data_IF_144229772063
#
_entry.id   IF_144229772063
#
_cell.length_a   1.000
_cell.length_b   1.000
_cell.length_c   1.000
_cell.angle_alpha   90.00
_cell.angle_beta   90.00
_cell.angle_gamma   90.00
#
_symmetry.space_group_name_H-M   'P 1'
#
loop_
_entity.id
_entity.type
_entity.pdbx_description
1 polymer ?
#
# COMPACT_ATOMS: atom_id res chain seq x y z
N UNK A 1 36.26 11.10 2.57
CA UNK A 1 34.81 11.54 4.02
C UNK A 1 33.43 11.86 2.11
N UNK A 2 34.20 12.39 1.35
CA UNK A 2 32.70 12.16 -0.07
C UNK A 2 32.17 11.00 -0.52
N UNK A 3 33.29 10.10 -0.59
CA UNK A 3 32.90 8.53 -0.99
C UNK A 3 31.60 8.22 0.15
N UNK A 4 31.66 8.06 1.15
CA UNK A 4 31.55 7.64 2.42
C UNK A 4 29.22 8.27 2.34
N UNK A 5 29.36 9.56 1.97
CA UNK A 5 28.14 10.56 1.76
C UNK A 5 27.29 10.23 0.54
N UNK A 6 28.43 9.91 -0.94
CA UNK A 6 27.84 9.24 -1.96
C UNK A 6 27.63 7.55 -1.70
N UNK A 7 27.71 6.72 -0.68
CA UNK A 7 27.52 5.62 -0.39
C UNK A 7 26.34 5.27 0.33
N UNK A 8 26.33 6.54 0.74
CA UNK A 8 24.86 6.55 1.53
C UNK A 8 23.34 6.80 0.64
N UNK A 9 23.82 8.08 0.12
CA UNK A 9 22.75 8.04 -0.94
C UNK A 9 22.39 7.23 -1.90
N UNK A 10 22.97 6.32 -2.64
CA UNK A 10 23.08 5.42 -2.91
C UNK A 10 22.23 4.06 -2.52
N UNK A 11 22.98 3.83 -1.28
CA UNK A 11 21.42 2.92 -0.41
C UNK A 11 20.02 3.18 -0.41
N UNK A 12 20.34 4.85 0.31
CA UNK A 12 18.87 5.58 0.80
C UNK A 12 18.13 5.56 -0.79
N UNK A 13 18.77 5.20 -1.73
CA UNK A 13 17.95 5.49 -2.88
C UNK A 13 17.28 4.12 -3.60
N UNK A 14 18.47 2.53 -3.51
CA UNK A 14 18.34 1.63 -3.38
C UNK A 14 17.18 1.26 -2.32
N UNK A 15 16.41 1.27 -1.54
CA UNK A 15 15.71 1.02 -0.52
C UNK A 15 14.59 1.75 -0.91
N UNK A 16 14.10 2.81 -1.21
CA UNK A 16 13.13 3.60 -2.45
C UNK A 16 12.32 3.01 -3.48
N UNK A 17 13.66 2.56 -4.47
CA UNK A 17 13.15 1.90 -5.13
C UNK A 17 12.39 0.60 -4.99
N UNK A 18 13.22 0.06 -4.32
CA UNK A 18 12.91 -1.43 -3.78
C UNK A 18 11.25 -1.51 -2.76
N UNK A 19 11.21 -0.26 -1.84
CA UNK A 19 9.91 0.16 -1.54
C UNK A 19 8.59 0.21 -2.63
N UNK A 20 9.21 1.14 -3.84
CA UNK A 20 8.07 1.51 -4.73
C UNK A 20 7.62 0.28 -6.06
N UNK A 21 8.72 -0.64 -6.08
CA UNK A 21 8.26 -2.40 -6.88
C UNK A 21 7.21 -2.82 -5.79
N UNK A 22 7.94 -2.73 -4.62
CA UNK A 22 6.87 -3.83 -3.69
C UNK A 22 5.59 -3.69 -3.48
N UNK A 23 5.45 -2.18 -3.54
CA UNK A 23 4.04 -1.32 -3.75
C UNK A 23 3.12 -1.89 -5.28
N UNK A 24 4.19 -1.72 -5.96
CA UNK A 24 3.65 -1.81 -7.33
C UNK A 24 2.85 -3.41 -7.31
N UNK A 25 3.62 -4.53 -7.13
CA UNK A 25 3.21 -5.92 -6.97
C UNK A 25 2.42 -6.14 -6.30
N UNK A 26 2.30 -5.68 -4.92
CA UNK A 26 1.15 -5.61 -3.78
C UNK A 26 -0.71 -5.36 -5.23
N UNK A 27 -0.06 -4.22 -5.67
CA UNK A 27 -1.17 -3.25 -6.60
C UNK A 27 -1.68 -4.53 -7.85
N UNK A 28 -0.83 -4.80 -8.12
CA UNK A 28 -1.21 -6.20 -9.35
C UNK A 28 -2.08 -7.68 -8.63
N UNK A 29 -0.96 -8.02 -7.51
CA UNK A 29 -2.03 -9.10 -7.02
C UNK A 29 -3.67 -8.25 -6.50
N UNK A 30 -3.97 -6.94 -6.36
CA UNK A 30 -5.25 -6.42 -5.38
C UNK A 30 -6.05 -6.86 -6.90
N UNK A 31 -5.51 -6.37 -8.73
CA UNK A 31 -6.49 -5.85 -9.30
C UNK A 31 -6.44 -7.54 -10.13
N UNK A 32 -5.86 -8.88 -9.70
CA UNK A 32 -5.93 -9.87 -10.14
C UNK A 32 -7.04 -10.49 -9.48
N UNK A 33 -7.09 -10.40 -8.33
CA UNK A 33 -8.26 -10.75 -7.21
C UNK A 33 -9.19 -10.07 -7.62
N UNK A 34 -9.66 -8.81 -7.46
CA UNK A 34 -10.53 -8.32 -8.09
C UNK A 34 -10.98 -8.65 -9.51
N UNK A 35 -10.15 -8.76 -10.86
CA UNK A 35 -11.10 -8.91 -11.87
C UNK A 35 -11.36 -10.63 -11.57
N UNK A 36 -10.85 -11.63 -11.41
CA UNK A 36 -11.30 -13.46 -10.47
C UNK A 36 -12.53 -13.39 -10.03
N UNK A 37 -12.67 -11.96 -8.82
CA UNK A 37 -13.75 -12.11 -7.99
C UNK A 37 -15.07 -11.33 -8.66
N UNK A 38 -14.59 -10.60 -9.32
CA UNK A 38 -15.66 -9.95 -10.47
C UNK A 38 -16.58 -11.09 -11.50
N UNK A 39 -15.30 -11.88 -12.04
CA UNK A 39 -16.08 -12.97 -13.08
C UNK A 39 -16.54 -14.08 -12.59
N UNK A 40 -16.32 -14.15 -11.64
CA UNK A 40 -16.97 -15.22 -10.26
C UNK A 40 -18.66 -14.90 -9.90
N UNK A 41 -18.71 -13.46 -9.79
CA UNK A 41 -19.55 -12.85 -9.14
C UNK A 41 -20.73 -12.49 -10.74
N UNK A 42 -20.38 -12.36 -11.30
CA UNK A 42 -20.83 -11.99 -12.79
C UNK A 42 -21.31 -13.37 -13.59
N UNK A 43 -20.59 -14.84 -13.21
CA UNK A 43 -21.14 -16.36 -12.98
C UNK A 43 -22.45 -16.59 -12.41
N UNK A 44 -22.53 -16.17 -11.40
CA UNK A 44 -23.42 -16.43 -10.06
C UNK A 44 -24.57 -15.96 -10.13
N UNK A 45 -24.70 -14.24 -10.42
CA UNK A 45 -25.54 -13.64 -10.60
C UNK A 45 -25.32 -13.39 -12.50
N UNK A 46 -26.68 -14.15 -13.12
CA UNK A 46 -26.77 -13.66 -14.16
C UNK A 46 -26.91 -12.42 -15.07
N UNK A 47 -26.88 -11.10 -14.18
CA UNK A 47 -26.58 -9.65 -14.96
C UNK A 47 -25.08 -9.42 -14.91
N UNK A 48 -24.79 -9.47 -16.43
CA UNK A 48 -23.64 -9.41 -16.49
C UNK A 48 -23.39 -7.53 -16.45
N UNK A 49 -22.70 -7.44 -15.00
CA UNK A 49 -21.62 -6.38 -15.01
C UNK A 49 -20.65 -5.68 -16.22
N UNK A 50 -20.92 -4.53 -16.56
CA UNK A 50 -20.14 -3.94 -17.48
C UNK A 50 -18.51 -4.33 -17.30
N UNK A 51 -17.79 -5.11 -18.12
CA UNK A 51 -16.10 -4.97 -17.62
C UNK A 51 -15.56 -4.04 -17.55
N UNK A 52 -16.09 -2.32 -17.77
CA UNK A 52 -15.19 -1.50 -18.39
C UNK A 52 -14.66 -1.29 -17.56
N UNK A 53 -13.23 -1.84 -17.74
CA UNK A 53 -12.11 -2.10 -16.79
C UNK A 53 -11.37 -0.16 -16.76
N UNK A 54 -11.65 0.37 -17.80
CA UNK A 54 -11.35 1.93 -17.59
C UNK A 54 -12.17 2.70 -16.90
N UNK A 55 -13.50 2.50 -16.84
CA UNK A 55 -14.73 3.24 -15.61
C UNK A 55 -14.18 2.82 -14.17
N UNK A 56 -13.86 1.72 -14.11
CA UNK A 56 -13.13 1.28 -12.58
C UNK A 56 -12.09 1.79 -12.03
N UNK A 57 -11.09 2.13 -13.12
CA UNK A 57 -9.94 2.32 -12.81
C UNK A 57 -10.27 4.32 -12.64
N UNK A 58 -10.85 4.94 -13.12
CA UNK A 58 -11.44 5.78 -13.17
C UNK A 58 -12.07 6.03 -11.55
N UNK A 59 -13.02 5.51 -11.11
CA UNK A 59 -13.30 5.59 -10.26
C UNK A 59 -12.81 5.49 -8.98
N UNK A 60 -11.99 3.94 -8.78
CA UNK A 60 -10.76 4.00 -7.81
C UNK A 60 -9.78 5.10 -8.01
N UNK A 61 -9.74 5.58 -8.74
CA UNK A 61 -8.39 6.89 -8.68
C UNK A 61 -9.24 7.94 -7.93
N UNK A 62 -10.75 8.36 -8.55
CA UNK A 62 -11.66 9.64 -8.33
C UNK A 62 -11.87 9.21 -6.49
N UNK A 63 -12.09 7.92 -6.39
CA UNK A 63 -12.37 7.43 -4.71
C UNK A 63 -11.01 8.29 -3.97
N UNK A 64 -9.75 7.41 -4.23
CA UNK A 64 -8.53 8.09 -3.93
C UNK A 64 -7.97 9.34 -3.30
N UNK A 65 -8.23 10.06 -4.58
CA UNK A 65 -8.36 12.06 -4.93
C UNK A 65 -9.40 12.13 -3.58
N UNK A 66 -10.43 11.89 -3.50
CA UNK A 66 -11.39 12.29 -2.69
C UNK A 66 -10.95 11.68 -1.53
N UNK A 67 -10.35 10.50 -0.61
CA UNK A 67 -9.78 10.50 0.42
C UNK A 67 -8.93 11.44 0.83
N UNK A 68 -7.82 12.05 0.14
CA UNK A 68 -6.77 12.04 0.21
C UNK A 68 -7.43 14.18 0.44
N UNK A 69 -8.03 14.47 -0.52
CA UNK A 69 -8.46 15.75 0.01
C UNK A 69 -9.44 16.09 1.32
N UNK A 70 -10.14 14.67 1.92
CA UNK A 70 -10.62 14.80 3.06
C UNK A 70 -9.34 14.68 4.47
N UNK A 71 -8.40 14.10 3.99
CA UNK A 71 -7.41 13.99 5.08
C UNK A 71 -7.28 15.18 5.35
N UNK A 72 -6.40 15.90 4.53
CA UNK A 72 -5.75 17.24 4.42
C UNK A 72 -6.79 18.68 4.66
N UNK A 73 -8.31 18.11 4.26
CA UNK A 73 -9.08 19.26 4.89
C UNK A 73 -9.74 18.90 6.09
N UNK A 74 -9.63 17.25 6.86
CA UNK A 74 -10.51 17.17 8.08
C UNK A 74 -9.34 16.37 9.04
N UNK A 75 -8.23 16.15 8.94
CA UNK A 75 -6.86 16.25 10.17
C UNK A 75 -6.58 17.77 10.76
N UNK A 76 -6.32 17.85 12.06
CA UNK A 76 -5.60 18.96 12.53
C UNK A 76 -4.05 18.66 12.20
N UNK A 77 -3.54 19.90 11.86
CA UNK A 77 -1.95 20.12 12.11
C UNK A 77 -1.37 19.47 12.95
N UNK A 78 -0.81 18.36 12.93
CA UNK A 78 0.33 17.50 13.58
C UNK A 78 1.74 18.29 13.89
N UNK A 79 2.11 18.71 14.72
CA UNK A 79 3.67 19.08 15.17
C UNK A 79 4.73 18.21 15.25
N UNK A 80 5.61 18.37 14.53
CA UNK A 80 6.53 17.58 14.17
C UNK A 80 6.90 16.84 15.00
N UNK A 81 7.06 16.82 16.31
CA UNK A 81 6.96 16.25 17.51
C UNK A 81 6.39 15.10 17.76
N UNK A 82 5.21 15.22 17.49
CA UNK A 82 3.82 13.92 17.83
C UNK A 82 3.62 13.39 16.57
N UNK A 83 4.42 13.91 15.09
CA UNK A 83 3.99 13.13 14.24
C UNK A 83 5.41 11.87 14.18
N UNK A 84 6.55 12.34 14.81
CA UNK A 84 7.50 11.03 15.34
C UNK A 84 7.02 10.70 16.40
N UNK A 85 6.64 11.04 16.91
CA UNK A 85 6.31 9.31 18.12
C UNK A 85 4.99 8.77 17.58
N UNK A 86 4.49 9.41 16.88
CA UNK A 86 3.31 8.72 16.27
C UNK A 86 3.90 7.85 15.22
N UNK A 87 4.59 8.08 14.49
CA UNK A 87 5.64 7.24 13.54
C UNK A 87 6.30 6.03 14.27
N UNK A 88 7.17 6.48 14.63
CA UNK A 88 8.45 5.71 15.20
C UNK A 88 7.32 4.83 16.34
N UNK A 89 6.60 4.51 17.24
CA UNK A 89 5.77 3.67 18.23
C UNK A 89 5.08 3.04 17.86
N UNK A 90 3.97 3.92 17.01
CA UNK A 90 2.71 2.79 16.40
C UNK A 90 2.72 2.88 15.29
N UNK A 91 3.26 3.02 14.19
CA UNK A 91 3.04 2.27 12.64
C UNK A 91 4.77 1.53 12.81
N UNK A 92 5.73 1.77 13.07
CA UNK A 92 6.97 0.80 13.21
C UNK A 92 6.80 -0.25 13.95
N UNK A 93 6.23 -0.11 15.60
CA UNK A 93 5.60 -1.02 15.97
C UNK A 93 5.00 -2.19 15.60
N UNK A 94 3.44 -1.77 15.08
CA UNK A 94 2.54 -2.69 14.13
C UNK A 94 3.12 -3.18 13.23
N UNK A 95 4.26 -2.60 12.06
CA UNK A 95 4.36 -3.05 10.90
C UNK A 95 5.31 -4.01 11.10
N UNK A 96 6.21 -3.90 12.26
CA UNK A 96 6.97 -5.27 12.76
C UNK A 96 6.23 -6.70 13.61
N UNK A 97 5.61 -6.20 14.30
CA UNK A 97 4.28 -7.34 14.45
C UNK A 97 3.70 -8.07 13.62
N UNK A 98 3.09 -7.36 12.52
CA UNK A 98 2.56 -8.22 11.37
C UNK A 98 3.86 -9.26 11.02
N UNK A 99 5.13 -8.62 10.42
CA UNK A 99 6.45 -9.23 9.93
C UNK A 99 6.71 -10.38 10.64
N UNK A 100 6.48 -10.25 12.05
CA UNK A 100 6.91 -11.46 13.08
C UNK A 100 5.67 -12.57 12.76
N UNK A 101 4.24 -11.94 12.98
CA UNK A 101 3.32 -12.93 13.01
C UNK A 101 3.17 -13.42 11.28
N UNK A 102 3.77 -12.87 10.15
CA UNK A 102 3.36 -13.43 8.95
C UNK A 102 4.88 -14.97 8.69
N UNK A 103 5.82 -14.67 9.47
CA UNK A 103 6.88 -15.21 9.47
C UNK A 103 6.77 -16.54 10.33
N UNK A 104 5.66 -16.18 11.68
CA UNK A 104 5.32 -17.16 12.45
C UNK A 104 4.68 -18.22 11.94
N UNK A 105 3.88 -18.20 11.01
CA UNK A 105 2.72 -18.76 10.48
C UNK A 105 3.36 -19.75 9.39
N UNK A 106 4.30 -18.77 8.48
CA UNK A 106 5.34 -19.21 7.41
C UNK A 106 6.11 -20.54 8.18
N UNK A 107 6.99 -20.70 9.48
CA UNK A 107 7.32 -21.43 10.06
C UNK A 107 6.02 -23.19 10.48
N UNK A 108 5.39 -22.30 10.83
CA UNK A 108 4.46 -23.63 11.22
C UNK A 108 4.10 -23.91 10.07
N UNK A 109 3.26 -23.80 9.55
CA UNK A 109 2.50 -24.15 7.82
C UNK A 109 3.97 -24.69 6.87
N UNK A 110 5.07 -24.34 7.03
CA UNK A 110 6.27 -25.22 6.30
C UNK A 110 6.86 -26.00 7.23
#
# INVERSE_FOLDING_TARGET
>A
MWDLKLYLIYYFYFIDYFMFNLLFMIFNIIDTVYHNGFFNINWKIYYQFAQNTTIFFGIKFLLCIFFLILIRGGTPRYRYDYLTKLGWLKFISLTLLIFFSILLMFLLFN
#
